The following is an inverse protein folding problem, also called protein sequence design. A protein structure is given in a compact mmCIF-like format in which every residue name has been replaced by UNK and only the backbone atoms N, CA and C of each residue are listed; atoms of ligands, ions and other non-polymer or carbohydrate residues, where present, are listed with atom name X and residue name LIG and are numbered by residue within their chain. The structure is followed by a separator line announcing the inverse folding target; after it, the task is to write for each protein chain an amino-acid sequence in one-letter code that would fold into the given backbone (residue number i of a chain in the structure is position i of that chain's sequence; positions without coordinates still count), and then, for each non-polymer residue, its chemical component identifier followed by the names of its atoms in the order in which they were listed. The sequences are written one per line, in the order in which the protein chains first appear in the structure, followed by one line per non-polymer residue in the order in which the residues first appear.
data_IF_399567575333
#
_entry.id   IF_399567575333
#
_cell.length_a   1.000
_cell.length_b   1.000
_cell.length_c   1.000
_cell.angle_alpha   90.00
_cell.angle_beta   90.00
_cell.angle_gamma   90.00
#
_symmetry.space_group_name_H-M   'P 1'
#
loop_
_entity.id
_entity.type
_entity.pdbx_description
1 polymer ?
#
# COMPACT_ATOMS: atom_id res chain seq x y z
N UNK A 1 29.52 6.85 29.94
CA UNK A 1 29.47 6.45 28.12
C UNK A 1 28.69 7.32 28.10
N UNK A 2 28.64 8.63 26.63
CA UNK A 2 27.80 9.25 26.57
C UNK A 2 27.00 8.40 25.54
N UNK A 3 25.72 9.08 25.53
CA UNK A 3 24.68 7.90 24.81
C UNK A 3 24.16 8.82 23.25
N UNK A 4 24.56 8.48 22.47
CA UNK A 4 23.84 9.04 20.91
C UNK A 4 22.72 9.20 21.10
N UNK A 5 22.55 10.57 20.81
CA UNK A 5 21.25 11.47 21.05
C UNK A 5 21.07 12.10 19.02
N UNK A 6 20.08 12.30 18.53
CA UNK A 6 20.21 12.19 17.08
C UNK A 6 18.74 13.11 17.15
N UNK A 7 19.33 15.17 16.97
CA UNK A 7 18.23 16.04 17.34
C UNK A 7 16.70 15.74 16.61
N UNK A 8 16.56 15.17 15.59
CA UNK A 8 15.49 14.99 14.73
C UNK A 8 15.18 13.24 14.82
N UNK A 9 15.41 12.88 16.22
CA UNK A 9 14.83 11.54 16.41
C UNK A 9 13.43 11.83 16.87
N UNK A 10 12.80 12.61 17.10
CA UNK A 10 11.00 12.79 17.11
C UNK A 10 10.64 13.21 16.07
N UNK A 11 11.11 13.65 15.02
CA UNK A 11 10.41 13.91 13.84
C UNK A 11 10.80 12.78 12.52
N UNK A 12 11.50 11.95 13.02
CA UNK A 12 11.83 10.90 12.07
C UNK A 12 11.21 9.48 12.40
N UNK A 13 10.29 9.61 13.90
CA UNK A 13 9.72 8.85 14.21
C UNK A 13 8.29 9.07 13.67
N UNK A 14 7.81 10.33 14.16
CA UNK A 14 6.62 10.78 13.75
C UNK A 14 6.70 10.78 11.81
N UNK A 15 7.56 11.08 10.88
CA UNK A 15 7.58 10.44 10.05
C UNK A 15 7.28 8.90 9.76
N UNK A 16 7.71 8.12 10.38
CA UNK A 16 7.95 6.81 10.53
C UNK A 16 6.42 6.35 10.34
N UNK A 17 5.61 6.46 11.38
CA UNK A 17 4.22 6.51 11.71
C UNK A 17 3.55 6.92 10.50
N UNK A 18 3.45 7.69 9.84
CA UNK A 18 3.07 8.52 8.74
C UNK A 18 3.08 7.74 7.49
N UNK A 19 4.45 6.97 7.16
CA UNK A 19 4.59 6.12 6.35
C UNK A 19 3.73 5.13 6.21
N UNK A 20 3.94 4.51 7.89
CA UNK A 20 3.42 3.64 8.04
C UNK A 20 1.38 3.37 7.73
N UNK A 21 0.86 4.98 8.11
CA UNK A 21 -0.60 5.25 7.92
C UNK A 21 -0.55 5.15 6.19
N UNK A 22 0.12 6.01 5.83
CA UNK A 22 -0.30 5.97 4.06
C UNK A 22 0.30 3.95 3.36
N UNK A 23 0.90 3.63 3.81
CA UNK A 23 1.21 2.12 3.64
C UNK A 23 -0.19 1.23 3.77
N UNK A 24 -0.74 1.10 5.24
CA UNK A 24 -1.96 1.02 5.86
C UNK A 24 -3.60 1.36 4.63
N UNK A 25 -3.52 3.14 4.28
CA UNK A 25 -4.49 3.46 3.31
C UNK A 25 -4.33 2.93 2.25
N UNK A 26 -2.91 2.70 1.65
CA UNK A 26 -2.84 2.28 0.30
C UNK A 26 -3.25 0.70 0.14
N UNK A 27 -3.01 -0.23 1.21
CA UNK A 27 -3.54 -1.51 1.24
C UNK A 27 -5.14 -1.80 0.94
N UNK A 28 -5.66 -1.07 2.41
CA UNK A 28 -7.04 -0.72 2.47
C UNK A 28 -7.85 0.06 0.60
N UNK A 29 -6.89 0.78 -0.30
CA UNK A 29 -7.43 1.28 -0.96
C UNK A 29 -7.35 0.30 -2.26
N UNK A 30 -6.30 -0.59 -2.31
CA UNK A 30 -6.39 -1.76 -3.49
C UNK A 30 -7.65 -2.82 -2.99
N UNK A 31 -7.39 -3.20 -1.55
CA UNK A 31 -8.67 -3.99 -1.21
C UNK A 31 -10.08 -3.56 -1.77
N UNK A 32 -9.91 -1.92 -1.98
CA UNK A 32 -11.30 -1.65 -2.18
C UNK A 32 -11.67 -1.67 -4.08
N UNK A 33 -10.41 -1.79 -4.23
CA UNK A 33 -10.58 -1.63 -6.03
C UNK A 33 -10.59 -3.66 -6.17
N UNK A 34 -9.93 -4.25 -5.31
CA UNK A 34 -10.15 -5.74 -6.27
C UNK A 34 -11.58 -6.16 -5.64
N UNK A 35 -12.29 -5.67 -4.19
CA UNK A 35 -13.53 -5.84 -4.27
C UNK A 35 -14.88 -5.27 -5.38
N UNK A 36 -14.44 -4.09 -5.80
CA UNK A 36 -15.26 -3.65 -6.81
C UNK A 36 -14.87 -4.21 -8.51
N UNK A 37 -13.83 -5.31 -8.78
CA UNK A 37 -13.51 -6.21 -9.85
C UNK A 37 -14.05 -7.53 -9.69
N UNK A 38 -14.03 -8.06 -8.56
CA UNK A 38 -14.80 -9.41 -7.62
C UNK A 38 -16.58 -9.08 -7.93
N UNK A 39 -16.67 -7.96 -7.87
CA UNK A 39 -18.44 -7.72 -7.99
C UNK A 39 -18.32 -7.62 -9.54
N UNK A 40 -17.59 -6.75 -10.32
CA UNK A 40 -17.89 -6.87 -11.65
C UNK A 40 -17.70 -8.30 -12.40
N UNK A 41 -16.73 -9.57 -12.34
CA UNK A 41 -16.83 -10.62 -12.03
C UNK A 41 -18.11 -11.42 -12.17
N UNK A 42 -18.61 -10.98 -11.02
CA UNK A 42 -19.99 -11.33 -10.62
C UNK A 42 -21.18 -11.26 -11.51
N UNK A 43 -21.04 -10.26 -11.54
CA UNK A 43 -22.53 -8.98 -12.58
C UNK A 43 -22.33 -10.12 -13.67
N UNK A 44 -20.77 -10.17 -14.80
CA UNK A 44 -20.67 -10.86 -15.71
C UNK A 44 -20.89 -12.75 -15.46
N UNK A 45 -20.93 -12.97 -14.75
CA UNK A 45 -20.93 -14.75 -14.26
C UNK A 45 -22.67 -14.60 -14.50
N UNK A 46 -23.66 -13.75 -13.82
CA UNK A 46 -24.92 -13.56 -13.83
C UNK A 46 -25.21 -13.27 -14.91
N UNK A 47 -24.87 -12.66 -15.69
CA UNK A 47 -25.38 -12.40 -17.02
C UNK A 47 -25.02 -13.33 -17.94
N UNK A 48 -24.14 -14.15 -18.00
CA UNK A 48 -23.54 -15.53 -18.40
C UNK A 48 -24.48 -16.74 -18.17
N UNK A 49 -24.79 -17.07 -16.84
CA UNK A 49 -25.65 -17.85 -16.26
C UNK A 49 -26.80 -17.80 -17.02
N UNK A 50 -27.59 -16.81 -16.63
CA UNK A 50 -28.62 -16.34 -17.30
C UNK A 50 -29.29 -16.54 -18.81
N UNK A 51 -27.79 -16.07 -19.57
CA UNK A 51 -27.84 -16.06 -21.14
C UNK A 51 -27.98 -17.74 -21.67
N UNK A 52 -27.25 -18.58 -20.54
CA UNK A 52 -26.95 -20.10 -20.90
C UNK A 52 -28.22 -20.75 -20.67
N UNK A 53 -28.58 -20.81 -19.35
CA UNK A 53 -29.87 -20.90 -19.47
C UNK A 53 -31.35 -21.30 -20.19
N UNK A 54 -31.07 -19.75 -20.84
CA UNK A 54 -32.18 -19.56 -22.14
C UNK A 54 -31.75 -20.42 -23.15
N UNK A 55 -30.75 -20.38 -23.46
CA UNK A 55 -30.16 -21.69 -24.85
C UNK A 55 -30.17 -22.77 -24.55
N UNK A 56 -29.90 -23.42 -23.24
CA UNK A 56 -30.42 -24.95 -22.79
C UNK A 56 -31.38 -25.05 -23.19
N UNK A 57 -32.42 -24.00 -22.82
CA UNK A 57 -34.08 -24.51 -22.78
C UNK A 57 -34.71 -24.52 -24.20
N UNK A 58 -34.15 -23.59 -24.86
CA UNK A 58 -33.98 -23.42 -26.50
C UNK A 58 -33.90 -24.94 -27.28
N UNK A 59 -33.20 -25.24 -26.73
CA UNK A 59 -32.45 -26.59 -27.49
C UNK A 59 -32.82 -27.61 -26.88
N UNK A 60 -33.26 -27.77 -25.66
CA UNK A 60 -34.66 -28.37 -25.55
C UNK A 60 -36.10 -28.68 -26.25
N UNK A 61 -36.22 -27.62 -26.96
CA UNK A 61 -37.41 -27.66 -27.69
C UNK A 61 -38.32 -27.03 -26.55
N UNK A 62 -37.86 -26.40 -25.29
CA UNK A 62 -39.01 -25.77 -24.67
C UNK A 62 -39.19 -24.56 -25.47
N UNK A 63 -40.37 -23.71 -26.03
CA UNK A 63 -40.94 -22.97 -26.65
C UNK A 63 -40.78 -21.53 -25.43
N UNK A 64 -39.51 -20.41 -25.82
CA UNK A 64 -39.78 -19.52 -24.96
C UNK A 64 -40.92 -18.69 -24.74
N UNK A 65 -41.56 -18.70 -23.85
CA UNK A 65 -42.56 -17.16 -23.72
C UNK A 65 -42.19 -15.60 -24.03
N UNK A 66 -42.95 -15.02 -24.65
CA UNK A 66 -42.84 -14.15 -24.26
C UNK A 66 -42.68 -12.91 -23.49
N UNK A 67 -43.18 -13.79 -22.05
CA UNK A 67 -42.93 -12.70 -21.25
C UNK A 67 -41.66 -13.41 -20.43
N UNK A 68 -40.81 -13.92 -20.57
CA UNK A 68 -39.70 -14.74 -20.74
C UNK A 68 -38.47 -14.12 -21.24
N UNK A 69 -38.96 -14.10 -22.67
CA UNK A 69 -37.90 -13.51 -23.37
C UNK A 69 -37.86 -11.96 -22.94
N UNK A 70 -39.19 -10.98 -22.40
CA UNK A 70 -39.21 -9.48 -22.15
C UNK A 70 -38.25 -9.28 -20.92
N UNK A 71 -38.65 -10.65 -19.97
CA UNK A 71 -37.99 -10.80 -18.32
C UNK A 71 -36.29 -10.66 -18.79
N UNK A 72 -35.69 -11.52 -19.76
CA UNK A 72 -34.19 -11.68 -20.23
C UNK A 72 -33.92 -10.08 -20.21
N UNK A 73 -34.73 -9.74 -21.37
CA UNK A 73 -34.27 -8.39 -22.09
C UNK A 73 -34.47 -7.20 -20.98
N UNK A 74 -34.84 -7.29 -19.79
CA UNK A 74 -35.35 -6.37 -18.36
C UNK A 74 -33.45 -6.51 -17.99
N UNK A 75 -33.40 -8.10 -17.44
CA UNK A 75 -32.32 -8.48 -16.28
C UNK A 75 -30.47 -7.81 -17.92
N UNK A 76 -30.22 -7.84 -18.21
CA UNK A 76 -29.67 -7.72 -19.58
C UNK A 76 -29.24 -6.36 -19.38
N UNK A 77 -30.65 -5.58 -19.32
CA UNK A 77 -30.64 -4.19 -19.30
C UNK A 77 -30.05 -3.49 -17.79
N UNK A 78 -30.87 -4.52 -16.60
CA UNK A 78 -30.09 -3.89 -15.36
C UNK A 78 -28.70 -4.31 -15.40
N UNK A 79 -27.94 -5.81 -15.94
CA UNK A 79 -26.90 -5.61 -15.98
C UNK A 79 -25.94 -5.12 -16.43
N UNK A 80 -26.52 -4.78 -17.38
CA UNK A 80 -25.24 -3.72 -18.04
C UNK A 80 -25.13 -2.03 -17.35
N UNK A 81 -26.34 -2.00 -16.47
CA UNK A 81 -26.54 -0.75 -15.99
C UNK A 81 -25.53 -0.87 -14.85
N UNK A 82 -25.56 -1.89 -14.06
CA UNK A 82 -25.32 -2.46 -12.92
C UNK A 82 -23.67 -2.55 -13.51
N UNK A 83 -23.08 -2.73 -14.50
CA UNK A 83 -21.85 -2.76 -14.75
C UNK A 83 -21.26 -1.41 -15.37
N UNK A 84 -22.15 -0.52 -15.68
CA UNK A 84 -21.57 0.63 -15.89
C UNK A 84 -21.55 1.64 -15.01
N UNK A 85 -22.61 1.47 -13.87
CA UNK A 85 -21.71 1.85 -12.63
C UNK A 85 -20.61 1.38 -11.62
N UNK A 86 -20.73 0.03 -11.74
CA UNK A 86 -19.28 -0.36 -11.48
C UNK A 86 -17.99 0.41 -12.04
N UNK A 87 -17.98 0.27 -13.53
CA UNK A 87 -17.05 0.52 -13.90
C UNK A 87 -16.29 1.90 -13.93
N UNK A 88 -17.94 2.65 -13.58
CA UNK A 88 -17.38 4.18 -12.97
C UNK A 88 -16.49 4.26 -11.68
N UNK A 89 -17.06 3.50 -10.70
CA UNK A 89 -16.10 2.96 -9.24
C UNK A 89 -15.61 2.45 -9.80
N UNK A 90 -14.90 1.56 -10.43
CA UNK A 90 -13.44 1.28 -10.17
C UNK A 90 -12.66 2.30 -10.65
N UNK A 91 -12.82 2.72 -12.23
CA UNK A 91 -12.14 4.04 -12.51
C UNK A 91 -11.96 5.07 -11.39
N UNK A 92 -12.82 5.31 -10.49
CA UNK A 92 -12.30 6.48 -9.26
C UNK A 92 -11.66 5.64 -8.03
N UNK A 93 -12.00 4.29 -7.91
CA UNK A 93 -10.82 3.45 -7.07
C UNK A 93 -9.46 3.01 -7.69
N UNK A 94 -9.11 3.39 -9.20
CA UNK A 94 -7.89 3.11 -9.71
C UNK A 94 -7.46 4.88 -9.18
N UNK A 95 -8.02 5.87 -9.67
CA UNK A 95 -7.07 7.28 -9.12
C UNK A 95 -6.92 7.33 -7.92
N UNK A 96 -7.92 6.90 -6.85
CA UNK A 96 -7.62 6.54 -5.53
C UNK A 96 -6.37 6.30 -5.52
N UNK A 97 -6.17 4.84 -5.48
CA UNK A 97 -5.13 3.74 -5.53
C UNK A 97 -3.73 4.83 -6.08
N UNK A 98 -4.20 5.51 -7.21
CA UNK A 98 -2.93 6.07 -7.80
C UNK A 98 -2.47 7.17 -6.81
N UNK A 99 -2.91 7.93 -6.52
CA UNK A 99 -2.94 9.03 -5.64
C UNK A 99 -2.39 8.84 -4.27
N UNK A 100 -3.12 7.94 -3.97
CA UNK A 100 -2.82 6.88 -2.83
C UNK A 100 -0.81 6.62 -2.49
N UNK A 101 -0.83 6.23 -3.89
CA UNK A 101 0.85 5.80 -3.83
C UNK A 101 1.94 6.92 -4.15
N UNK A 102 1.15 7.84 -4.56
CA UNK A 102 2.39 9.61 -4.90
C UNK A 102 2.20 9.69 -3.57
N UNK A 103 1.40 9.54 -2.49
CA UNK A 103 1.52 10.06 -1.01
C UNK A 103 2.12 9.06 -0.39
N UNK A 104 2.55 7.98 -0.34
CA UNK A 104 3.21 6.94 0.16
C UNK A 104 4.79 7.05 -0.27
N UNK A 105 5.04 7.76 -1.60
CA UNK A 105 6.32 7.44 -2.35
C UNK A 105 6.94 9.16 -1.22
N UNK A 106 6.26 10.20 -1.32
CA UNK A 106 6.59 11.33 -0.57
C UNK A 106 7.10 11.01 0.82
N UNK A 107 5.78 9.85 1.63
CA UNK A 107 6.06 9.69 2.94
C UNK A 107 7.73 8.76 2.98
N UNK A 108 7.93 8.14 2.25
CA UNK A 108 8.66 7.08 2.37
C UNK A 108 9.85 8.07 1.96
N UNK A 109 10.08 8.88 1.04
CA UNK A 109 11.09 9.87 0.85
C UNK A 109 11.88 10.67 1.94
N UNK A 110 10.14 11.32 2.72
CA UNK A 110 10.82 12.04 3.81
C UNK A 110 11.30 11.17 4.73
N UNK A 111 11.07 10.07 5.07
CA UNK A 111 11.39 9.11 6.31
C UNK A 111 12.81 8.91 6.14
N UNK A 112 12.84 8.19 4.56
CA UNK A 112 14.72 8.13 3.97
C UNK A 112 15.34 9.38 3.83
N UNK A 113 15.20 10.66 4.18
CA UNK A 113 16.36 11.01 4.31
C UNK A 113 16.34 11.22 5.50
N UNK A 114 15.64 11.75 6.48
CA UNK A 114 15.79 11.88 8.07
C UNK A 114 16.71 10.15 8.68
N UNK A 115 15.79 9.12 8.28
CA UNK A 115 17.07 8.28 8.50
C UNK A 115 18.49 7.90 7.88
N UNK A 116 18.55 8.23 6.69
CA UNK A 116 20.31 8.54 6.36
C UNK A 116 20.84 9.84 7.35
N UNK A 117 20.10 10.93 7.64
CA UNK A 117 20.82 11.29 8.13
C UNK A 117 21.41 10.99 9.45
N UNK A 118 20.53 10.60 10.56
CA UNK A 118 20.88 9.85 11.51
C UNK A 118 22.29 8.89 11.71
N UNK A 119 21.48 7.73 10.65
CA UNK A 119 22.70 7.13 10.23
C UNK A 119 24.02 7.68 10.19
N UNK A 120 24.40 8.80 9.22
CA UNK A 120 25.38 9.37 9.46
C UNK A 120 26.06 10.42 10.14
N UNK A 121 25.11 10.86 11.37
CA UNK A 121 25.02 11.26 12.31
C UNK A 121 26.12 10.66 13.57
N UNK A 122 25.03 9.16 13.24
CA UNK A 122 25.62 7.93 14.36
C UNK A 122 26.50 6.86 13.50
N UNK A 123 27.21 7.51 12.44
CA UNK A 123 28.51 6.57 12.17
C UNK A 123 29.82 7.50 12.96
N UNK A 124 29.45 8.92 12.39
CA UNK A 124 30.63 10.02 13.16
C UNK A 124 30.91 9.71 14.52
N UNK A 125 29.11 10.11 15.49
CA UNK A 125 29.06 9.83 17.07
C UNK A 125 30.30 8.53 17.28
N UNK A 126 30.45 7.28 16.48
CA UNK A 126 30.65 5.80 16.71
C UNK A 126 32.55 6.27 16.71
N UNK A 127 32.77 7.24 15.50
CA UNK A 127 34.36 7.58 14.96
C UNK A 127 35.01 8.29 15.81
N UNK A 128 34.40 8.99 16.82
CA UNK A 128 34.26 10.20 17.45
C UNK A 128 34.68 9.34 18.73
N UNK A 129 33.99 8.36 19.26
CA UNK A 129 34.16 7.90 20.53
C UNK A 129 35.05 6.69 20.57
N UNK A 130 35.69 6.49 19.39
CA UNK A 130 36.70 5.41 19.39
C UNK A 130 38.18 6.05 19.23
N UNK A 131 37.77 7.08 19.03
CA UNK A 131 39.46 8.30 18.77
C UNK A 131 39.75 8.57 20.34
N UNK A 132 38.17 8.99 21.09
CA UNK A 132 38.44 10.12 22.25
C UNK A 132 38.92 8.30 23.38
N UNK A 133 38.56 7.21 22.44
CA UNK A 133 39.10 5.69 24.03
C UNK A 133 40.28 5.44 23.42
N UNK A 134 41.03 6.22 22.32
CA UNK A 134 42.05 5.29 21.66
C UNK A 134 43.24 6.48 22.53
N UNK A 135 42.70 7.50 22.70
CA UNK A 135 43.58 8.70 22.95
C UNK A 135 43.52 8.60 24.88
N UNK A 136 42.11 8.06 25.54
CA UNK A 136 42.60 7.75 26.84
C UNK A 136 43.21 7.04 27.43
N UNK A 137 43.33 5.67 26.16
CA UNK A 137 44.41 4.68 26.27
C UNK A 137 45.92 4.25 26.82
N UNK A 138 45.91 5.25 25.07
CA UNK A 138 47.54 6.28 24.89
C UNK A 138 47.85 6.84 25.92
N UNK A 139 47.32 7.61 26.71
CA UNK A 139 47.10 8.72 28.13
C UNK A 139 47.79 7.80 29.20
N UNK A 140 46.59 6.82 29.16
CA UNK A 140 46.73 6.11 30.96
C UNK A 140 47.89 5.23 30.40
N UNK A 141 48.44 4.61 29.01
CA UNK A 141 49.72 3.97 28.72
C UNK A 141 51.07 4.78 29.29
N UNK A 142 51.08 6.26 28.63
CA UNK A 142 52.18 6.75 29.11
C UNK A 142 52.27 7.21 30.57
N UNK A 143 50.87 7.55 31.16
CA UNK A 143 51.44 7.85 32.48
C UNK A 143 51.51 6.63 33.47
N UNK A 144 51.63 5.38 33.06
CA UNK A 144 52.22 4.48 33.62
C UNK A 144 53.66 4.14 33.41
N UNK A 145 53.84 4.49 32.43
CA UNK A 145 55.60 4.36 31.73
C UNK A 145 56.44 5.72 31.81
N UNK A 146 55.76 5.96 33.19
CA UNK A 146 57.13 7.01 33.85
C UNK A 146 58.88 5.83 33.90
N UNK A 147 59.74 6.03 33.21
CA UNK A 147 61.07 5.31 33.35
C UNK A 147 61.41 6.26 34.99
N UNK A 148 62.14 5.27 35.17
CA UNK A 148 63.38 5.56 36.53
C UNK A 148 64.62 5.80 36.24
#
# INVERSE_FOLDING_TARGET
MKKFRFPLDRVREFRRMELEAETAALAAAVSRLQAIERRQAAILAEAGAAGDDMRSREAAGAGVVAAEAAQLSRFRAEARRRWAEAEREKERARQAVEQQRQRLLEARRSFEVLDRCREKARSRWIAEFHREQDALAADLFLAKWKPE
#
